data_IF_459670989988
#
_entry.id   IF_459670989988
#
_cell.length_a   1.000
_cell.length_b   1.000
_cell.length_c   1.000
_cell.angle_alpha   90.00
_cell.angle_beta   90.00
_cell.angle_gamma   90.00
#
_symmetry.space_group_name_H-M   'P 1'
#
loop_
_entity.id
_entity.type
_entity.pdbx_description
1 polymer ?
#
# COMPACT_ATOMS: atom_id res chain seq x y z
N UNK A 1 -10.32 22.84 -15.45
CA UNK A 1 -9.71 21.70 -16.22
C UNK A 1 -10.56 20.20 -15.59
N UNK A 2 -10.71 19.62 -16.48
CA UNK A 2 -11.86 18.40 -16.55
C UNK A 2 -10.65 17.33 -15.87
N UNK A 3 -10.96 16.84 -14.35
CA UNK A 3 -10.05 15.31 -14.60
C UNK A 3 -11.08 14.21 -14.62
N UNK A 4 -11.12 13.65 -15.84
CA UNK A 4 -11.60 12.69 -16.01
C UNK A 4 -11.48 11.33 -15.00
N UNK A 5 -12.70 11.01 -14.55
CA UNK A 5 -12.73 9.19 -13.34
C UNK A 5 -11.88 8.77 -12.58
N UNK A 6 -12.19 9.13 -11.38
CA UNK A 6 -11.53 8.50 -10.34
C UNK A 6 -12.51 7.27 -9.92
N UNK A 7 -11.40 6.37 -10.97
CA UNK A 7 -11.72 4.70 -10.02
C UNK A 7 -11.01 4.56 -9.33
N UNK A 8 -10.64 5.40 -8.28
CA UNK A 8 -10.04 4.95 -6.77
C UNK A 8 -10.17 5.09 -5.62
N UNK A 9 -9.46 4.70 -4.53
CA UNK A 9 -9.82 5.35 -3.28
C UNK A 9 -8.85 6.72 -2.82
N UNK A 10 -7.94 7.09 -3.84
CA UNK A 10 -6.90 8.17 -3.08
C UNK A 10 -7.60 9.57 -3.89
N UNK A 11 -6.67 10.72 -3.75
CA UNK A 11 -7.02 11.87 -4.33
C UNK A 11 -6.66 11.76 -5.25
N UNK A 12 -6.82 13.08 -6.44
CA UNK A 12 -6.80 12.99 -8.13
C UNK A 12 -5.43 14.01 -7.63
N UNK A 13 -5.00 14.35 -6.76
CA UNK A 13 -3.62 15.63 -6.85
C UNK A 13 -2.45 14.98 -6.42
N UNK A 14 -2.87 14.06 -5.73
CA UNK A 14 -0.65 12.88 -5.50
C UNK A 14 -1.15 11.69 -5.02
N UNK A 15 -1.77 10.68 -5.94
CA UNK A 15 -2.04 9.24 -5.55
C UNK A 15 -0.73 8.73 -5.57
N UNK A 16 -0.58 7.30 -5.34
CA UNK A 16 0.44 6.58 -5.42
C UNK A 16 0.89 6.48 -6.39
N UNK A 17 1.73 5.93 -7.16
CA UNK A 17 2.72 6.12 -8.08
C UNK A 17 2.42 4.08 -8.50
N UNK A 18 1.32 4.46 -9.69
CA UNK A 18 1.35 3.16 -10.14
C UNK A 18 2.55 1.95 -11.15
N UNK A 19 2.98 3.25 -11.50
CA UNK A 19 4.45 2.40 -12.27
C UNK A 19 5.21 1.61 -11.23
N UNK A 20 5.84 2.26 -9.85
CA UNK A 20 6.48 1.90 -9.02
C UNK A 20 5.40 0.83 -8.18
N UNK A 21 4.20 0.74 -8.30
CA UNK A 21 3.04 0.06 -7.32
C UNK A 21 3.49 -1.67 -7.97
N UNK A 22 3.82 -1.85 -9.46
CA UNK A 22 3.45 -2.46 -10.09
C UNK A 22 5.04 -3.02 -10.32
N UNK A 23 6.06 -2.66 -9.89
CA UNK A 23 7.56 -3.19 -9.77
C UNK A 23 7.45 -4.30 -8.76
N UNK A 24 6.59 -4.25 -7.96
CA UNK A 24 6.35 -5.29 -6.71
C UNK A 24 6.06 -6.62 -7.14
N UNK A 25 7.02 -7.62 -7.45
CA UNK A 25 7.42 -8.85 -8.11
C UNK A 25 6.43 -9.85 -6.93
N UNK A 26 6.39 -9.65 -5.89
CA UNK A 26 5.67 -10.10 -4.75
C UNK A 26 6.73 -11.19 -3.97
N UNK A 27 7.88 -11.22 -4.55
CA UNK A 27 9.12 -11.75 -4.21
C UNK A 27 8.91 -12.17 -2.65
N UNK A 28 8.79 -11.10 -1.87
CA UNK A 28 9.38 -11.33 -0.26
C UNK A 28 10.66 -11.11 0.89
N UNK A 29 11.31 -10.30 -0.31
CA UNK A 29 12.59 -10.13 0.50
C UNK A 29 12.56 -8.87 0.97
N UNK A 30 11.47 -8.15 1.50
CA UNK A 30 11.14 -6.99 2.49
C UNK A 30 10.76 -7.56 3.73
N UNK A 31 10.14 -9.16 3.20
CA UNK A 31 9.21 -9.59 4.96
C UNK A 31 10.72 -9.19 5.97
N UNK A 32 11.06 -9.88 6.14
CA UNK A 32 12.34 -10.31 7.05
C UNK A 32 13.33 -8.64 7.69
N UNK A 33 13.26 -7.65 6.68
CA UNK A 33 13.27 -6.23 7.00
C UNK A 33 12.75 -5.90 7.53
N UNK A 34 11.27 -5.85 7.54
CA UNK A 34 10.25 -4.90 8.20
C UNK A 34 9.82 -4.77 9.98
N UNK A 35 10.03 -4.27 10.27
CA UNK A 35 10.20 -4.89 11.88
C UNK A 35 8.85 -4.88 12.41
N UNK A 36 7.68 -4.00 11.98
CA UNK A 36 6.44 -4.16 12.48
C UNK A 36 5.91 -5.71 11.76
N UNK A 37 6.08 -6.20 10.26
CA UNK A 37 6.33 -7.66 10.08
C UNK A 37 7.02 -8.33 10.73
N UNK A 38 8.15 -8.54 11.45
CA UNK A 38 8.45 -9.05 12.08
C UNK A 38 7.75 -9.59 13.74
N UNK A 39 7.26 -8.75 14.35
CA UNK A 39 6.92 -8.58 14.97
C UNK A 39 5.54 -9.01 15.42
N UNK A 40 4.77 -8.65 14.51
CA UNK A 40 3.38 -9.81 14.37
C UNK A 40 2.58 -10.63 13.26
N UNK A 41 3.60 -10.56 12.53
CA UNK A 41 3.37 -11.25 11.41
C UNK A 41 2.43 -10.87 10.18
N UNK A 42 1.88 -9.82 10.60
CA UNK A 42 0.58 -8.97 9.82
C UNK A 42 1.34 -9.11 8.63
N UNK A 43 1.30 -9.49 7.21
CA UNK A 43 2.05 -9.20 5.89
C UNK A 43 1.41 -7.42 5.60
N UNK A 44 0.16 -7.52 5.76
CA UNK A 44 -0.41 -6.32 5.32
C UNK A 44 0.06 -4.69 5.95
N UNK A 45 0.78 -5.54 6.74
CA UNK A 45 1.86 -4.17 7.55
C UNK A 45 3.22 -4.18 7.22
N UNK A 46 3.89 -5.23 6.21
CA UNK A 46 5.38 -5.37 5.80
C UNK A 46 5.01 -4.35 4.34
N UNK A 47 6.13 -3.92 3.79
CA UNK A 47 6.24 -2.85 2.66
C UNK A 47 5.73 -3.18 1.60
N UNK A 48 5.47 -4.69 1.30
CA UNK A 48 4.75 -5.78 0.15
C UNK A 48 3.39 -5.68 0.14
N UNK A 49 2.97 -5.93 1.60
CA UNK A 49 1.56 -5.78 2.02
C UNK A 49 1.13 -4.29 1.59
N UNK A 50 1.91 -3.19 2.08
CA UNK A 50 1.24 -1.82 1.76
C UNK A 50 1.40 -1.44 0.02
N UNK A 51 2.34 -2.03 -0.35
CA UNK A 51 2.50 -1.85 -2.27
C UNK A 51 0.90 -2.46 -2.91
N UNK A 52 0.56 -3.99 -2.20
CA UNK A 52 -0.64 -4.66 -2.44
C UNK A 52 -2.07 -3.91 -2.49
N UNK A 53 -1.76 -3.40 -0.83
CA UNK A 53 -2.92 -2.51 -1.07
C UNK A 53 -3.17 -1.53 -1.96
N UNK A 54 -1.88 -0.65 -2.01
CA UNK A 54 -2.03 0.76 -2.78
C UNK A 54 -2.60 0.22 -4.03
N UNK A 55 -2.17 -0.76 -4.44
CA UNK A 55 -2.31 -1.27 -5.89
C UNK A 55 -4.13 -1.73 -6.09
N UNK A 56 -4.46 -2.49 -4.86
CA UNK A 56 -5.95 -2.65 -4.72
C UNK A 56 -6.54 -1.06 -4.52
N UNK A 57 -6.17 -0.16 -4.34
CA UNK A 57 -6.47 0.81 -3.97
C UNK A 57 -7.30 1.73 -5.10
N UNK A 58 -5.69 1.62 -5.87
CA UNK A 58 -5.28 2.09 -7.38
C UNK A 58 -6.39 1.60 -8.88
N UNK A 59 -6.36 0.94 -8.32
CA UNK A 59 -7.52 -0.76 -9.44
C UNK A 59 -9.06 -0.21 -8.80
N UNK A 60 -9.51 0.15 -7.91
CA UNK A 60 -11.05 0.61 -7.28
C UNK A 60 -11.62 -0.88 -6.38
N UNK A 61 -10.22 -1.37 -6.55
CA UNK A 61 -10.62 -3.19 -5.60
C UNK A 61 -10.51 -3.23 -3.96
N UNK A 62 -10.54 -2.29 -3.47
CA UNK A 62 -10.62 -1.99 -2.19
C UNK A 62 -11.68 -0.51 -1.65
N UNK A 63 -11.78 -0.56 -0.30
CA UNK A 63 -12.29 0.59 -0.37
C UNK A 63 -11.70 1.50 1.43
N UNK A 64 -11.58 2.28 1.10
CA UNK A 64 -10.79 3.06 2.23
C UNK A 64 -11.54 2.72 3.65
N UNK A 65 -11.30 2.20 4.70
CA UNK A 65 -11.91 1.78 5.98
C UNK A 65 -10.66 1.93 7.43
N UNK A 66 -11.29 1.93 8.56
CA UNK A 66 -10.52 1.89 9.35
C UNK A 66 -9.05 1.31 9.63
N UNK A 67 -9.40 -0.68 9.41
CA UNK A 67 -8.48 -1.28 8.58
C UNK A 67 -7.28 -1.06 7.91
N UNK A 68 -7.72 -0.71 6.93
CA UNK A 68 -7.19 -0.68 5.50
C UNK A 68 -6.24 0.98 6.37
N UNK A 69 -6.93 1.94 7.12
CA UNK A 69 -6.17 2.98 7.25
C UNK A 69 -5.27 2.63 8.23
N UNK A 70 -5.38 1.56 9.22
CA UNK A 70 -4.65 0.81 10.22
C UNK A 70 -3.04 0.11 10.02
N UNK A 71 -3.68 -0.50 8.75
CA UNK A 71 -2.10 -0.95 8.38
C UNK A 71 -0.92 -0.32 7.71
N UNK A 72 -1.17 1.29 6.94
CA UNK A 72 -0.69 1.89 6.53
C UNK A 72 -0.05 2.82 7.89
N UNK A 73 -1.02 3.52 8.92
CA UNK A 73 -0.60 4.32 10.42
C UNK A 73 0.42 3.45 11.26
N UNK A 74 0.70 1.53 10.93
CA UNK A 74 1.81 0.90 11.48
C UNK A 74 2.71 0.99 11.15
N UNK A 75 3.15 1.86 9.89
CA UNK A 75 4.25 2.34 9.09
C UNK A 75 5.32 2.61 10.47
N UNK A 76 6.36 2.22 10.61
CA UNK A 76 7.53 3.48 11.31
C UNK A 76 8.32 4.40 10.25
N UNK A 77 7.87 4.30 8.82
CA UNK A 77 9.10 4.88 7.84
C UNK A 77 10.40 4.36 8.09
N UNK A 78 10.84 3.23 8.28
CA UNK A 78 12.16 2.59 8.03
C UNK A 78 12.98 2.62 7.06
N UNK A 79 12.28 2.53 5.89
CA UNK A 79 12.74 2.18 4.46
C UNK A 79 13.33 0.75 4.40
N UNK A 80 13.25 -0.38 4.95
CA UNK A 80 13.35 -1.79 5.06
C UNK A 80 13.20 -1.96 3.58
#
# INVERSE_FOLDING_TARGET
MNVPNLTGIFDPHRPPSRELADDCVHCGFCLPSCPTYVLWGQEADSPRGRIYLMKAGLDGRAEWNDAYQRHFDTCLGCMA
#
